data_IF_031256150497
#
_entry.id   IF_031256150497
#
_cell.length_a   1.000
_cell.length_b   1.000
_cell.length_c   1.000
_cell.angle_alpha   90.00
_cell.angle_beta   90.00
_cell.angle_gamma   90.00
#
_symmetry.space_group_name_H-M   'P 1'
#
loop_
_entity.id
_entity.type
_entity.pdbx_description
1 polymer ?
#
# COMPACT_ATOMS: atom_id res chain seq x y z
N UNK A 1 5.61 4.34 -27.91
CA UNK A 1 6.09 2.68 -28.24
C UNK A 1 4.91 1.87 -27.76
N UNK A 2 5.02 0.94 -28.31
CA UNK A 2 4.25 -0.02 -27.37
C UNK A 2 4.09 -0.64 -25.79
N UNK A 3 3.18 -0.99 -25.47
CA UNK A 3 3.12 -1.43 -24.13
C UNK A 3 4.13 -2.80 -24.18
N UNK A 4 5.15 -3.07 -22.66
CA UNK A 4 5.69 -4.37 -22.32
C UNK A 4 4.93 -5.26 -22.72
N UNK A 5 5.47 -6.66 -23.59
CA UNK A 5 4.55 -7.91 -24.05
C UNK A 5 4.16 -8.76 -22.47
N UNK A 6 3.30 -9.11 -22.36
CA UNK A 6 3.44 -10.43 -21.36
C UNK A 6 4.57 -11.22 -21.30
N UNK A 7 5.27 -11.44 -22.25
CA UNK A 7 6.37 -12.55 -21.89
C UNK A 7 7.52 -11.45 -22.33
N UNK A 8 8.48 -12.16 -21.27
CA UNK A 8 9.57 -11.23 -21.62
C UNK A 8 10.41 -11.32 -22.81
N UNK A 9 10.83 -10.48 -23.69
CA UNK A 9 11.85 -10.74 -24.58
C UNK A 9 13.32 -11.09 -24.14
N UNK A 10 13.47 -11.77 -25.54
CA UNK A 10 14.98 -12.43 -25.26
C UNK A 10 16.07 -11.55 -26.11
N UNK A 11 17.44 -11.24 -25.61
CA UNK A 11 18.31 -10.85 -26.11
C UNK A 11 18.49 -8.93 -25.99
N UNK A 12 17.78 -8.39 -25.06
CA UNK A 12 17.98 -7.77 -24.87
C UNK A 12 19.50 -7.09 -24.06
N UNK A 13 19.81 -5.77 -24.16
CA UNK A 13 20.52 -5.38 -23.66
C UNK A 13 20.66 -5.15 -22.15
N UNK A 14 21.32 -5.29 -20.85
CA UNK A 14 21.06 -5.16 -19.66
C UNK A 14 20.29 -3.66 -19.37
N UNK A 15 20.65 -2.14 -20.11
CA UNK A 15 20.06 -1.15 -20.11
C UNK A 15 18.43 -1.68 -20.67
N UNK A 16 18.32 -2.11 -21.79
CA UNK A 16 16.96 -2.35 -22.26
C UNK A 16 16.03 -2.89 -20.78
N UNK A 17 16.92 -4.17 -20.50
CA UNK A 17 15.79 -5.09 -19.38
C UNK A 17 15.73 -4.04 -18.27
N UNK A 18 16.47 -2.98 -17.69
CA UNK A 18 15.97 -2.24 -16.60
C UNK A 18 15.14 -1.23 -16.94
N UNK A 19 14.75 -1.01 -18.07
CA UNK A 19 13.77 0.32 -18.66
C UNK A 19 12.68 -0.97 -18.78
N UNK A 20 12.67 -2.38 -19.50
CA UNK A 20 11.35 -3.19 -19.05
C UNK A 20 11.08 -3.34 -17.93
N UNK A 21 11.93 -3.71 -16.95
CA UNK A 21 11.31 -3.56 -15.30
C UNK A 21 10.81 -2.47 -14.50
N UNK A 22 11.21 -1.41 -15.02
CA UNK A 22 10.29 0.04 -15.15
C UNK A 22 9.03 -0.11 -15.38
N UNK A 23 9.10 -0.36 -16.14
CA UNK A 23 7.80 -0.27 -17.37
C UNK A 23 6.62 -1.76 -16.47
N UNK A 24 6.96 -2.36 -16.68
CA UNK A 24 6.08 -3.35 -15.67
C UNK A 24 5.80 -2.87 -13.70
N UNK A 25 7.32 -2.12 -13.36
CA UNK A 25 6.67 -1.61 -12.21
C UNK A 25 5.28 -0.60 -12.35
N UNK A 26 5.64 -0.07 -13.05
CA UNK A 26 4.47 0.86 -13.32
C UNK A 26 3.00 0.28 -13.84
N UNK A 27 3.25 -0.90 -14.22
CA UNK A 27 2.13 -1.84 -14.56
C UNK A 27 1.64 -2.71 -12.92
N UNK A 28 2.14 -2.51 -12.53
CA UNK A 28 2.22 -3.23 -11.27
C UNK A 28 2.30 -5.14 -11.38
N UNK A 29 3.37 -5.00 -12.72
CA UNK A 29 3.51 -6.48 -12.70
C UNK A 29 4.80 -6.88 -11.80
N UNK A 30 4.86 -6.93 -10.54
CA UNK A 30 6.17 -7.01 -10.03
C UNK A 30 6.95 -8.27 -10.26
N UNK A 31 6.21 -9.61 -10.63
CA UNK A 31 6.93 -11.10 -11.25
C UNK A 31 7.83 -10.46 -12.28
N UNK A 32 7.05 -10.34 -13.43
CA UNK A 32 8.36 -10.05 -14.60
C UNK A 32 9.19 -8.72 -14.34
N UNK A 33 8.84 -7.47 -13.82
CA UNK A 33 9.32 -6.65 -13.28
C UNK A 33 10.99 -7.26 -12.66
N UNK A 34 10.43 -7.59 -11.71
CA UNK A 34 11.77 -8.41 -11.06
C UNK A 34 12.79 -9.37 -11.99
N UNK A 35 12.17 -9.90 -12.49
CA UNK A 35 12.62 -10.93 -13.57
C UNK A 35 13.40 -10.21 -14.83
N UNK A 36 12.75 -8.84 -15.13
CA UNK A 36 13.59 -8.13 -15.81
C UNK A 36 14.82 -7.44 -15.41
N UNK A 37 14.79 -6.68 -14.29
CA UNK A 37 15.55 -6.29 -12.99
C UNK A 37 16.58 -7.25 -12.92
N UNK A 38 16.61 -8.58 -13.63
CA UNK A 38 17.13 -9.87 -13.21
C UNK A 38 18.24 -9.59 -13.97
N UNK A 39 17.73 -9.84 -15.45
CA UNK A 39 18.03 -9.79 -16.50
C UNK A 39 18.90 -8.09 -17.06
N UNK A 40 18.36 -7.46 -16.67
CA UNK A 40 19.02 -6.30 -16.67
C UNK A 40 20.01 -5.82 -15.50
N UNK A 41 20.53 -7.00 -14.53
CA UNK A 41 21.24 -6.57 -13.60
C UNK A 41 22.83 -6.27 -14.35
N UNK A 42 23.49 -5.60 -14.18
CA UNK A 42 24.94 -5.96 -14.33
C UNK A 42 25.50 -5.97 -12.73
N UNK A 43 25.97 -6.60 -12.38
CA UNK A 43 26.75 -7.04 -11.14
C UNK A 43 27.41 -5.70 -10.42
N UNK A 44 26.65 -4.91 -9.52
CA UNK A 44 28.29 -4.48 -8.88
C UNK A 44 28.74 -5.02 -8.25
N UNK A 45 30.01 -4.95 -8.74
CA UNK A 45 31.05 -5.70 -7.77
C UNK A 45 31.27 -5.34 -6.29
N UNK A 46 30.39 -4.71 -5.73
CA UNK A 46 30.73 -4.34 -4.30
C UNK A 46 29.27 -3.37 -3.73
N UNK A 47 28.92 -3.67 -2.20
CA UNK A 47 28.08 -3.04 -1.92
C UNK A 47 28.32 -1.52 -1.76
N UNK A 48 26.80 -0.69 -1.29
CA UNK A 48 27.34 0.75 -1.21
C UNK A 48 28.77 1.20 -1.03
N UNK A 49 29.20 0.23 0.22
CA UNK A 49 30.44 -0.29 0.81
C UNK A 49 31.70 -0.47 0.65
N UNK A 50 31.22 -1.35 -0.14
CA UNK A 50 32.67 -2.07 -1.10
C UNK A 50 32.56 -3.67 -1.28
N UNK A 51 31.64 -3.93 -0.85
CA UNK A 51 31.79 -5.47 -0.28
C UNK A 51 30.71 -6.58 -1.72
N UNK A 52 31.92 -7.29 -1.96
CA UNK A 52 30.88 -8.52 -2.70
C UNK A 52 29.84 -8.95 -2.28
N UNK A 53 28.50 -9.30 -2.64
CA UNK A 53 27.24 -9.71 -2.45
C UNK A 53 27.24 -11.01 -2.82
N UNK A 54 27.33 -12.07 -1.94
CA UNK A 54 27.32 -13.37 -2.07
C UNK A 54 25.65 -13.81 -2.90
N UNK A 55 25.57 -15.04 -2.96
CA UNK A 55 24.00 -15.62 -3.37
C UNK A 55 23.30 -16.09 -2.36
N UNK A 56 23.89 -16.25 -0.92
CA UNK A 56 23.09 -16.36 0.32
C UNK A 56 23.06 -15.06 0.78
N UNK A 57 23.36 -13.80 0.68
CA UNK A 57 22.46 -12.41 0.96
C UNK A 57 21.34 -12.35 0.32
N UNK A 58 21.45 -12.67 -1.06
CA UNK A 58 20.24 -12.34 -1.73
C UNK A 58 19.65 -12.97 -1.71
N UNK A 59 19.16 -14.49 -1.25
CA UNK A 59 18.39 -15.51 -0.95
C UNK A 59 17.71 -15.21 0.61
N UNK A 60 18.52 -14.57 1.47
CA UNK A 60 18.34 -13.69 2.85
C UNK A 60 17.43 -12.85 2.32
N UNK A 61 17.34 -12.02 1.59
CA UNK A 61 16.16 -10.85 1.10
C UNK A 61 15.26 -11.13 1.08
N UNK A 62 14.97 -11.92 0.05
CA UNK A 62 13.36 -12.83 -0.98
C UNK A 62 12.63 -13.51 0.76
N UNK A 63 13.28 -14.51 1.42
CA UNK A 63 13.07 -14.81 2.31
C UNK A 63 12.60 -13.97 3.90
N UNK A 64 13.17 -13.21 4.15
CA UNK A 64 13.05 -12.18 4.78
C UNK A 64 11.84 -11.26 4.26
N UNK A 65 11.66 -10.91 3.23
CA UNK A 65 10.05 -10.43 3.02
C UNK A 65 9.02 -11.14 2.71
N UNK A 66 9.02 -12.61 2.59
CA UNK A 66 8.17 -13.68 2.62
C UNK A 66 7.98 -13.60 4.54
N UNK A 67 8.65 -13.89 5.04
CA UNK A 67 8.40 -14.05 6.42
C UNK A 67 7.76 -12.95 6.93
N UNK A 68 7.77 -11.01 6.70
CA UNK A 68 7.87 -10.29 7.10
C UNK A 68 5.95 -10.18 6.46
N UNK A 69 5.69 -10.59 5.42
CA UNK A 69 4.46 -10.88 5.22
C UNK A 69 3.30 -11.93 5.65
N UNK A 70 3.97 -13.10 6.06
CA UNK A 70 3.50 -14.23 6.48
C UNK A 70 3.46 -13.20 8.87
N UNK A 71 4.12 -12.48 8.62
CA UNK A 71 4.41 -11.97 10.18
C UNK A 71 3.15 -10.86 10.21
N UNK A 72 2.81 -10.47 9.25
CA UNK A 72 2.00 -9.68 9.17
C UNK A 72 0.17 -9.70 9.35
N UNK A 73 0.39 -10.69 8.51
CA UNK A 73 -1.04 -11.90 8.34
C UNK A 73 -1.64 -12.49 9.60
N UNK A 74 -0.39 -13.36 10.37
CA UNK A 74 -0.24 -13.54 12.00
C UNK A 74 -1.08 -12.93 12.89
N UNK A 75 -0.13 -11.34 12.80
CA UNK A 75 -0.54 -10.57 13.79
C UNK A 75 -2.33 -10.06 13.87
N UNK A 76 -2.61 -9.62 12.05
CA UNK A 76 -3.74 -9.55 11.86
C UNK A 76 -4.69 -10.19 12.32
N UNK A 77 -4.47 -11.73 12.08
CA UNK A 77 -5.55 -12.77 12.80
C UNK A 77 -5.56 -12.73 14.15
N UNK A 78 -4.96 -12.40 14.79
CA UNK A 78 -4.39 -12.70 16.05
C UNK A 78 -4.99 -11.57 16.90
N UNK A 79 -5.28 -9.95 16.25
CA UNK A 79 -6.00 -8.88 16.71
C UNK A 79 -7.53 -9.43 16.35
N UNK A 80 -7.72 -10.17 14.80
CA UNK A 80 -9.23 -10.19 14.78
C UNK A 80 -9.66 -11.29 15.87
N UNK A 81 -8.57 -12.50 16.24
CA UNK A 81 -9.18 -13.49 16.99
C UNK A 81 -10.37 -12.28 18.82
N UNK A 82 -9.10 -11.78 19.00
CA UNK A 82 -9.15 -10.91 20.34
C UNK A 82 -10.34 -10.36 20.49
N UNK A 83 -10.48 -9.60 19.18
CA UNK A 83 -11.88 -8.78 19.05
C UNK A 83 -13.25 -9.63 19.09
N UNK A 84 -13.28 -10.52 18.20
CA UNK A 84 -13.91 -11.43 18.56
C UNK A 84 -14.18 -12.25 19.90
N UNK A 85 -13.21 -12.74 21.00
CA UNK A 85 -13.36 -12.64 22.04
C UNK A 85 -14.32 -11.95 23.35
N UNK A 86 -14.23 -10.64 23.16
CA UNK A 86 -14.76 -9.84 23.99
C UNK A 86 -16.66 -9.66 23.44
N UNK A 87 -16.80 -10.43 21.81
CA UNK A 87 -18.35 -10.59 21.64
C UNK A 87 -18.38 -12.10 22.00
N UNK A 88 -19.11 -12.88 23.10
CA UNK A 88 -19.50 -13.53 23.71
C UNK A 88 -20.61 -14.87 22.57
N UNK A 89 -19.24 -16.14 21.88
CA UNK A 89 -19.57 -17.07 21.64
C UNK A 89 -19.16 -18.20 21.67
N UNK A 90 -19.18 -19.19 22.66
CA UNK A 90 -18.35 -20.35 22.96
C UNK A 90 -18.25 -21.34 21.59
N UNK A 91 -17.64 -21.14 20.63
CA UNK A 91 -17.51 -22.11 20.28
C UNK A 91 -15.56 -22.56 19.73
N UNK A 92 -14.56 -23.71 20.35
CA UNK A 92 -13.60 -23.62 20.49
C UNK A 92 -12.78 -24.10 19.21
N UNK A 93 -12.65 -23.86 18.39
CA UNK A 93 -12.03 -23.68 16.74
C UNK A 93 -11.05 -22.79 16.50
N UNK A 94 -10.89 -21.84 17.11
CA UNK A 94 -10.04 -20.37 17.08
C UNK A 94 -8.61 -20.88 17.44
N UNK A 95 -8.42 -21.75 18.26
CA UNK A 95 -6.86 -21.57 19.25
C UNK A 95 -5.76 -22.82 18.15
N UNK A 96 -6.86 -23.46 17.54
CA UNK A 96 -5.62 -24.72 16.81
C UNK A 96 -5.01 -23.62 15.31
N UNK A 97 -5.59 -22.59 15.05
CA UNK A 97 -5.14 -22.14 13.57
C UNK A 97 -3.94 -21.03 13.58
N UNK A 98 -4.12 -20.28 15.23
CA UNK A 98 -3.11 -19.12 15.37
C UNK A 98 -2.28 -19.57 16.08
N UNK A 99 -2.58 -21.01 16.73
CA UNK A 99 -1.27 -21.63 16.92
C UNK A 99 -0.03 -22.11 15.95
N UNK A 100 -1.06 -22.56 15.23
CA UNK A 100 -0.04 -22.60 13.33
C UNK A 100 0.51 -22.11 12.47
N UNK A 101 -0.22 -20.55 12.99
CA UNK A 101 0.26 -19.67 12.05
C UNK A 101 2.47 -19.04 13.17
N UNK A 102 2.00 -18.97 14.26
CA UNK A 102 3.09 -18.66 15.14
C UNK A 102 3.92 -19.94 14.80
N UNK A 103 3.47 -21.58 14.85
CA UNK A 103 4.48 -22.56 14.56
C UNK A 103 5.02 -22.19 13.02
N UNK A 104 4.16 -21.98 12.35
CA UNK A 104 5.14 -21.49 10.78
C UNK A 104 5.76 -20.68 10.76
N UNK A 105 5.77 -19.37 11.96
CA UNK A 105 6.97 -18.28 11.57
C UNK A 105 7.98 -19.18 12.33
N UNK A 106 7.47 -19.84 13.66
CA UNK A 106 9.53 -19.97 14.28
C UNK A 106 9.90 -21.42 13.16
N UNK A 107 9.42 -21.61 12.75
CA UNK A 107 9.83 -22.89 11.38
C UNK A 107 10.44 -21.87 10.48
N UNK A 108 9.99 -20.94 10.27
CA UNK A 108 10.56 -20.13 9.19
C UNK A 108 11.88 -19.91 9.42
N UNK A 109 12.13 -19.28 10.94
CA UNK A 109 12.54 -18.15 11.58
C UNK A 109 14.18 -18.96 11.71
N UNK A 110 13.60 -20.76 12.29
CA UNK A 110 14.61 -21.70 12.98
C UNK A 110 15.09 -22.36 11.17
N UNK A 111 14.72 -22.07 10.27
CA UNK A 111 14.99 -22.34 8.71
C UNK A 111 16.12 -21.26 8.15
N UNK A 112 15.73 -20.02 9.01
CA UNK A 112 17.30 -19.40 8.60
C UNK A 112 18.52 -19.32 9.34
N UNK A 113 18.31 -20.43 10.26
CA UNK A 113 19.06 -20.59 11.36
C UNK A 113 19.43 -18.97 12.14
N UNK A 114 18.36 -18.63 12.68
CA UNK A 114 17.87 -17.84 14.08
C UNK A 114 17.96 -18.57 14.87
N UNK A 115 19.07 -18.32 16.32
CA UNK A 115 18.39 -19.27 17.18
C UNK A 115 17.32 -19.08 17.94
N UNK A 116 17.37 -20.49 18.52
CA UNK A 116 15.62 -20.98 19.04
C UNK A 116 15.32 -19.98 20.05
N UNK A 117 16.20 -19.39 20.78
CA UNK A 117 16.20 -18.57 22.09
C UNK A 117 15.75 -17.35 21.47
N UNK A 118 16.50 -16.65 20.75
CA UNK A 118 15.60 -15.45 19.85
C UNK A 118 14.35 -15.53 19.34
N UNK A 119 14.58 -16.80 18.64
CA UNK A 119 13.01 -17.00 18.24
C UNK A 119 12.08 -17.05 19.19
N UNK A 120 11.61 -17.51 20.02
CA UNK A 120 11.47 -17.63 21.09
C UNK A 120 11.08 -16.43 22.11
N UNK A 121 11.68 -15.85 21.85
CA UNK A 121 11.67 -14.37 22.51
C UNK A 121 10.90 -13.66 21.44
N UNK A 122 10.85 -13.82 20.38
CA UNK A 122 10.82 -12.54 19.19
C UNK A 122 8.64 -12.97 19.19
N UNK A 123 8.59 -14.45 18.86
CA UNK A 123 7.22 -14.65 19.16
C UNK A 123 6.75 -14.48 21.01
N UNK A 124 7.40 -14.40 21.70
CA UNK A 124 7.05 -13.68 23.12
C UNK A 124 6.44 -12.34 23.00
N UNK A 125 7.29 -11.69 22.61
CA UNK A 125 7.24 -10.50 22.26
C UNK A 125 6.20 -9.92 21.44
N UNK A 126 6.14 -11.00 20.30
CA UNK A 126 4.52 -10.73 19.64
C UNK A 126 3.73 -10.54 20.28
N UNK A 127 3.41 -12.23 20.71
CA UNK A 127 1.97 -12.31 21.40
C UNK A 127 1.65 -11.06 22.74
N UNK A 128 2.80 -10.86 23.36
CA UNK A 128 2.61 -9.61 23.99
C UNK A 128 2.17 -8.58 23.52
N UNK A 129 3.03 -7.83 22.55
CA UNK A 129 2.21 -6.84 21.57
C UNK A 129 0.91 -6.84 20.98
N UNK A 130 0.10 -8.05 20.82
CA UNK A 130 -0.92 -8.18 20.41
C UNK A 130 -1.51 -8.00 21.77
N UNK A 131 -1.28 -8.86 22.69
CA UNK A 131 -2.02 -8.69 24.18
C UNK A 131 -2.16 -7.14 24.20
N UNK A 132 -1.73 -6.21 24.01
CA UNK A 132 -1.23 -4.47 25.03
C UNK A 132 -2.03 -4.11 23.99
N UNK A 133 -2.08 -4.46 22.72
CA UNK A 133 -2.68 -3.61 21.81
C UNK A 133 -4.68 -4.14 21.82
N UNK A 134 -5.16 -4.78 22.54
CA UNK A 134 -6.59 -4.73 22.82
C UNK A 134 -6.90 -4.21 24.38
N UNK A 135 -5.45 -3.90 25.29
CA UNK A 135 -5.46 -3.69 26.90
C UNK A 135 -6.00 -1.68 27.07
N UNK A 136 -5.61 -1.26 25.98
CA UNK A 136 -6.04 0.83 25.71
C UNK A 136 -8.19 0.49 25.88
N UNK A 137 -8.51 0.88 26.57
CA UNK A 137 -10.03 1.10 26.35
C UNK A 137 -9.88 1.71 25.40
N UNK A 138 -11.30 1.69 23.85
CA UNK A 138 -11.17 2.01 22.82
C UNK A 138 -11.62 4.14 23.02
N UNK A 139 -11.37 4.72 22.37
CA UNK A 139 -11.32 6.10 22.57
C UNK A 139 -12.94 6.12 22.67
N UNK A 140 -13.51 7.35 22.86
CA UNK A 140 -14.95 7.59 23.38
C UNK A 140 -15.58 7.45 21.97
N UNK A 141 -16.86 7.30 21.38
CA UNK A 141 -17.40 7.17 20.59
C UNK A 141 -17.92 8.54 19.87
N UNK A 142 -17.74 9.41 20.72
CA UNK A 142 -18.47 10.44 20.31
C UNK A 142 -17.03 11.64 20.55
N UNK A 143 -16.39 12.38 19.78
CA UNK A 143 -15.52 13.26 19.47
C UNK A 143 -15.35 14.36 20.70
N UNK A 144 -14.27 14.61 21.66
CA UNK A 144 -14.73 15.45 23.04
C UNK A 144 -14.40 16.56 21.73
N UNK A 145 -14.90 17.76 22.53
CA UNK A 145 -15.30 19.00 21.93
C UNK A 145 -13.62 19.83 22.65
N UNK A 146 -13.56 19.51 23.83
CA UNK A 146 -12.24 20.20 24.77
C UNK A 146 -10.68 19.76 24.48
N UNK A 147 -10.24 19.38 23.13
CA UNK A 147 -8.69 19.22 23.11
C UNK A 147 -8.13 20.71 22.50
N UNK A 148 -6.76 20.32 22.53
CA UNK A 148 -6.03 20.65 21.40
C UNK A 148 -6.24 20.17 20.37
N UNK A 149 -5.28 21.33 19.35
CA UNK A 149 -5.20 20.72 18.34
C UNK A 149 -4.07 19.47 17.46
N UNK A 150 -3.61 18.96 18.68
CA UNK A 150 -2.57 17.97 18.83
C UNK A 150 -3.60 16.75 18.66
N UNK A 151 -3.80 17.22 20.13
CA UNK A 151 -4.79 15.76 21.04
C UNK A 151 -5.96 15.07 19.62
N UNK A 152 -6.43 16.62 18.84
CA UNK A 152 -7.43 16.17 17.95
C UNK A 152 -6.65 15.46 16.85
N UNK A 153 -5.83 15.97 16.17
CA UNK A 153 -4.79 14.58 15.20
C UNK A 153 -4.39 13.44 15.52
N UNK A 154 -3.67 13.04 16.77
CA UNK A 154 -3.54 11.79 17.61
C UNK A 154 -4.62 11.13 17.87
N UNK A 155 -6.11 11.82 18.21
CA UNK A 155 -7.86 11.17 17.92
C UNK A 155 -8.02 10.55 16.84
N UNK A 156 -8.02 11.60 16.09
CA UNK A 156 -8.07 11.85 14.77
C UNK A 156 -7.61 9.97 14.16
N UNK A 157 -6.33 9.79 14.29
CA UNK A 157 -5.14 8.59 13.60
C UNK A 157 -6.03 7.86 14.04
N UNK A 158 -5.90 7.67 15.81
CA UNK A 158 -5.98 5.98 16.36
C UNK A 158 -7.68 5.72 15.75
N UNK A 159 -8.88 7.11 15.76
CA UNK A 159 -9.94 6.50 15.77
C UNK A 159 -10.32 5.88 13.92
N UNK A 160 -8.98 6.20 12.91
CA UNK A 160 -8.97 5.83 12.01
C UNK A 160 -8.25 4.24 12.02
N UNK A 161 -7.48 4.00 12.47
CA UNK A 161 -6.71 2.32 12.94
C UNK A 161 -8.31 1.72 13.78
N UNK A 162 -8.98 2.07 14.48
CA UNK A 162 -10.42 1.15 14.52
C UNK A 162 -11.15 1.31 13.54
N UNK A 163 -10.93 1.89 12.37
CA UNK A 163 -11.80 2.14 11.53
C UNK A 163 -13.09 2.78 11.66
N UNK A 164 -13.06 3.95 12.60
CA UNK A 164 -14.43 4.64 12.69
C UNK A 164 -14.03 5.72 11.96
N UNK A 165 -14.15 5.67 10.69
CA UNK A 165 -13.42 6.89 9.72
C UNK A 165 -14.44 8.10 9.69
N UNK A 166 -16.06 8.38 10.28
CA UNK A 166 -16.16 9.47 10.47
C UNK A 166 -16.00 10.44 11.57
N UNK A 167 -15.70 9.62 12.95
CA UNK A 167 -14.69 10.23 14.30
C UNK A 167 -14.02 10.41 13.74
N UNK A 168 -12.72 9.86 12.83
CA UNK A 168 -11.95 10.11 12.29
C UNK A 168 -11.77 11.60 11.93
N UNK A 169 -12.78 11.75 11.06
CA UNK A 169 -13.08 12.85 10.10
C UNK A 169 -13.24 14.17 11.08
N UNK A 170 -14.02 14.01 11.81
CA UNK A 170 -15.01 14.79 12.79
C UNK A 170 -13.60 15.53 13.85
N UNK A 171 -12.38 14.45 14.28
CA UNK A 171 -11.58 14.91 15.35
C UNK A 171 -10.56 15.52 14.26
N UNK A 172 -9.98 15.11 12.80
CA UNK A 172 -8.93 15.64 12.02
C UNK A 172 -9.55 17.28 11.75
N UNK A 173 -11.43 17.58 11.04
CA UNK A 173 -11.75 18.33 11.09
C UNK A 173 -11.31 19.67 12.35
N UNK A 174 -11.37 19.17 13.47
CA UNK A 174 -11.39 19.73 14.71
C UNK A 174 -9.85 20.39 14.80
N UNK A 175 -8.87 19.11 14.60
CA UNK A 175 -7.32 20.26 14.29
C UNK A 175 -7.63 20.99 13.26
N UNK A 176 -7.60 20.55 12.55
CA UNK A 176 -8.00 21.38 11.16
C UNK A 176 -8.31 23.55 11.49
N UNK A 177 -9.49 23.42 12.27
CA UNK A 177 -9.99 24.70 12.58
C UNK A 177 -9.50 24.54 13.87
N UNK A 178 -8.45 24.50 14.58
CA UNK A 178 -7.86 24.92 15.90
C UNK A 178 -6.45 25.68 15.41
N UNK A 179 -6.00 24.68 14.26
CA UNK A 179 -4.51 25.39 14.11
C UNK A 179 -4.21 25.73 12.58
N UNK A 180 -5.22 25.91 11.90
CA UNK A 180 -5.18 26.29 10.36
C UNK A 180 -3.68 25.68 9.29
N UNK A 181 -3.05 26.36 9.11
CA UNK A 181 -1.98 26.91 8.99
C UNK A 181 -0.38 26.37 9.62
N UNK A 182 -0.81 25.86 10.91
CA UNK A 182 0.30 25.13 11.97
C UNK A 182 0.23 23.80 11.40
N UNK A 183 1.22 23.49 12.08
CA UNK A 183 1.78 22.12 11.65
C UNK A 183 0.45 21.18 12.30
N UNK A 184 -0.04 21.23 13.14
CA UNK A 184 -0.95 20.15 13.44
C UNK A 184 -2.47 20.26 12.54
N UNK A 185 -2.66 21.44 12.03
CA UNK A 185 -3.42 21.26 11.00
C UNK A 185 -3.22 21.48 9.46
N UNK A 186 -2.18 21.35 9.49
CA UNK A 186 -1.40 20.76 8.06
C UNK A 186 -1.51 19.35 7.99
N UNK A 187 -0.99 18.48 9.33
CA UNK A 187 -0.81 17.46 9.69
C UNK A 187 -1.97 16.55 8.78
N UNK A 188 -3.33 16.97 9.70
CA UNK A 188 -4.63 16.07 10.29
C UNK A 188 -5.31 16.68 8.54
N UNK A 189 -5.17 18.30 8.10
CA UNK A 189 -5.11 18.16 6.71
C UNK A 189 -5.17 17.24 5.74
N UNK A 190 -3.34 16.85 5.79
CA UNK A 190 -2.60 15.74 4.37
C UNK A 190 -3.50 14.78 4.87
N UNK A 191 -3.79 13.80 5.87
CA UNK A 191 -3.84 12.93 6.51
C UNK A 191 -5.72 12.60 6.30
N UNK A 192 -6.33 13.83 6.29
CA UNK A 192 -7.64 13.55 5.85
C UNK A 192 -7.84 13.18 4.46
N UNK A 193 -7.26 14.11 3.83
CA UNK A 193 -7.35 14.05 2.41
C UNK A 193 -6.46 12.52 1.56
N UNK A 194 -4.97 12.32 2.35
CA UNK A 194 -4.87 11.26 1.78
C UNK A 194 -5.22 10.02 2.58
N UNK A 195 -5.64 9.43 3.01
CA UNK A 195 -6.33 8.09 4.33
C UNK A 195 -7.59 8.38 4.65
N UNK A 196 -8.43 8.94 3.84
CA UNK A 196 -9.77 9.53 4.04
C UNK A 196 -10.71 9.41 3.01
N UNK A 197 -12.03 8.58 2.51
CA UNK A 197 -12.95 9.32 1.43
C UNK A 197 -13.30 10.73 1.11
N UNK A 198 -13.34 11.09 0.39
CA UNK A 198 -13.61 12.83 0.15
C UNK A 198 -15.48 12.89 1.13
N UNK A 199 -16.19 11.79 0.63
CA UNK A 199 -17.81 11.75 1.17
C UNK A 199 -17.49 10.29 2.21
N UNK A 200 -18.63 10.88 3.25
CA UNK A 200 -18.72 9.39 4.02
C UNK A 200 -19.50 8.61 2.86
N UNK A 201 -19.01 7.03 3.44
CA UNK A 201 -18.89 5.98 3.06
C UNK A 201 -19.41 4.78 4.13
N UNK A 202 -20.48 3.90 4.35
CA UNK A 202 -20.55 2.76 5.07
C UNK A 202 -19.21 2.32 5.30
N UNK A 203 -19.08 1.77 6.76
CA UNK A 203 -17.92 0.73 7.44
C UNK A 203 -17.69 -0.07 6.27
N UNK A 204 -18.71 -0.86 5.80
CA UNK A 204 -18.81 -2.00 4.59
C UNK A 204 -18.09 -1.80 3.62
N UNK A 205 -18.38 -0.65 3.20
CA UNK A 205 -18.29 0.07 2.22
C UNK A 205 -16.73 -0.21 1.47
N UNK A 206 -16.24 0.33 3.01
CA UNK A 206 -14.60 0.64 3.08
C UNK A 206 -13.68 -0.26 3.65
N UNK A 207 -14.95 -1.53 3.80
CA UNK A 207 -13.81 -2.89 4.43
C UNK A 207 -14.00 -3.65 3.25
N UNK A 208 -15.09 -3.42 2.01
CA UNK A 208 -14.61 -4.24 1.26
C UNK A 208 -13.95 -4.13 0.06
N UNK A 209 -13.54 -2.53 0.22
CA UNK A 209 -13.01 -1.90 -0.73
C UNK A 209 -11.18 -2.58 -0.34
N UNK A 210 -11.19 -2.48 1.21
CA UNK A 210 -9.90 -3.12 1.77
C UNK A 210 -9.67 -4.75 1.16
N UNK A 211 -10.82 -5.72 1.53
CA UNK A 211 -10.80 -7.15 0.66
C UNK A 211 -10.50 -6.85 -0.72
N UNK A 212 -11.07 -5.91 -1.75
CA UNK A 212 -10.63 -6.17 -3.18
C UNK A 212 -9.43 -5.73 -3.65
N UNK A 213 -8.79 -4.93 -2.83
CA UNK A 213 -7.18 -4.63 -2.79
C UNK A 213 -6.22 -6.02 -2.11
N UNK A 214 -6.87 -6.12 -1.23
CA UNK A 214 -5.93 -7.76 -0.43
C UNK A 214 -6.68 -8.72 -1.82
N UNK A 215 -7.22 -8.98 -2.32
CA UNK A 215 -7.38 -9.63 -3.69
C UNK A 215 -6.39 -9.67 -4.68
N UNK A 216 -6.46 -8.42 -5.28
CA UNK A 216 -5.32 -7.89 -5.60
C UNK A 216 -3.95 -8.09 -5.62
N UNK A 217 -3.24 -7.69 -4.33
CA UNK A 217 -2.19 -7.90 -3.95
C UNK A 217 -2.18 -10.07 -4.07
N UNK A 218 -2.90 -10.56 -3.63
CA UNK A 218 -2.99 -12.06 -3.67
C UNK A 218 -2.80 -12.58 -5.35
N UNK A 219 -2.86 -11.59 -5.93
CA UNK A 219 -2.97 -11.80 -7.68
C UNK A 219 -4.43 -12.39 -8.13
N UNK A 220 -5.73 -12.36 -7.45
CA UNK A 220 -6.94 -12.92 -7.40
C UNK A 220 -7.47 -11.03 -8.31
N UNK A 221 -6.92 -11.30 -9.75
CA UNK A 221 -7.50 -9.74 -10.33
C UNK A 221 -8.58 -9.56 -10.70
N UNK A 222 -9.36 -11.13 -10.72
CA UNK A 222 -10.93 -10.95 -11.47
C UNK A 222 -11.58 -11.07 -10.09
N UNK A 223 -11.76 -11.69 -8.58
CA UNK A 223 -12.41 -11.38 -8.03
C UNK A 223 -12.37 -9.37 -7.09
N UNK A 224 -10.89 -9.11 -7.46
CA UNK A 224 -11.10 -7.94 -6.99
C UNK A 224 -11.53 -7.00 -7.92
N UNK A 225 -11.38 -7.24 -9.41
CA UNK A 225 -12.68 -6.42 -10.18
C UNK A 225 -14.05 -6.29 -10.04
N UNK A 226 -14.82 -7.46 -9.55
CA UNK A 226 -16.15 -7.85 -9.60
C UNK A 226 -16.18 -7.04 -8.28
N UNK A 227 -15.47 -7.43 -6.90
CA UNK A 227 -15.44 -6.23 -5.75
C UNK A 227 -15.47 -4.64 -5.93
N UNK A 228 -14.97 -4.51 -6.79
CA UNK A 228 -14.46 -2.94 -7.13
C UNK A 228 -15.69 -2.25 -8.28
N UNK A 229 -16.00 -3.00 -8.89
CA UNK A 229 -17.05 -3.13 -9.91
C UNK A 229 -18.39 -2.82 -8.81
N UNK A 230 -18.52 -3.96 -8.24
CA UNK A 230 -19.67 -3.62 -7.36
C UNK A 230 -20.08 -2.79 -6.40
N UNK A 231 -18.97 -1.87 -5.80
CA UNK A 231 -18.66 -0.78 -5.43
C UNK A 231 -18.87 0.18 -5.87
N UNK A 232 -18.48 0.46 -7.09
CA UNK A 232 -18.60 1.75 -8.08
C UNK A 232 -20.27 1.68 -8.19
N UNK A 233 -20.66 0.29 -8.57
CA UNK A 233 -22.66 0.48 -8.75
C UNK A 233 -23.22 1.44 -7.32
N UNK A 234 -23.05 0.57 -6.55
CA UNK A 234 -23.49 1.03 -4.95
C UNK A 234 -23.34 2.14 -4.36
N UNK A 235 -22.15 2.62 -4.51
CA UNK A 235 -21.48 3.78 -4.52
C UNK A 235 -20.66 4.25 -5.37
N UNK A 236 -21.20 5.09 -6.21
CA UNK A 236 -20.81 5.90 -7.31
C UNK A 236 -19.35 7.13 -6.80
N UNK A 237 -19.98 7.70 -5.75
CA UNK A 237 -19.26 8.86 -5.24
C UNK A 237 -18.18 8.42 -4.69
N UNK A 238 -17.93 6.95 -4.02
CA UNK A 238 -16.56 6.89 -3.73
C UNK A 238 -15.48 6.61 -4.73
N UNK A 239 -14.55 7.46 -4.23
CA UNK A 239 -13.53 7.57 -5.75
C UNK A 239 -12.27 6.13 -5.17
N UNK A 240 -12.67 5.72 -3.92
CA UNK A 240 -11.12 4.51 -4.02
C UNK A 240 -11.32 3.70 -4.77
N UNK A 241 -12.48 2.78 -5.36
CA UNK A 241 -12.61 1.78 -6.18
C UNK A 241 -12.73 1.97 -7.48
N UNK A 242 -12.86 3.16 -8.00
CA UNK A 242 -12.18 3.66 -9.06
C UNK A 242 -10.82 4.30 -9.17
N UNK A 243 -9.86 4.51 -8.60
CA UNK A 243 -8.86 4.39 -8.14
C UNK A 243 -8.08 2.95 -8.57
N UNK A 244 -8.57 1.72 -7.86
CA UNK A 244 -7.96 0.75 -7.74
C UNK A 244 -8.40 -0.08 -9.12
N UNK A 245 -9.98 -0.02 -8.92
CA UNK A 245 -9.82 -0.57 -10.62
C UNK A 245 -9.03 0.23 -12.44
N UNK A 246 -9.22 1.39 -11.86
CA UNK A 246 -7.92 2.36 -12.86
C UNK A 246 -6.69 1.44 -12.41
N UNK A 247 -6.37 1.31 -11.78
CA UNK A 247 -4.44 0.56 -11.57
C UNK A 247 -4.63 -0.66 -11.99
N UNK A 248 -6.36 -1.50 -11.71
CA UNK A 248 -6.06 -3.10 -12.30
C UNK A 248 -6.02 -3.08 -14.22
N UNK A 249 -7.02 -1.97 -14.50
CA UNK A 249 -6.75 -1.77 -15.84
C UNK A 249 -5.33 -1.24 -16.45
N UNK A 250 -4.42 -1.03 -15.84
CA UNK A 250 -3.14 -0.79 -16.27
C UNK A 250 -2.44 -1.59 -16.42
N UNK A 251 -2.40 -2.58 -15.34
CA UNK A 251 -1.89 -4.03 -14.88
C UNK A 251 -2.17 -4.75 -16.22
N UNK A 252 -3.58 -4.44 -16.75
CA UNK A 252 -3.52 -5.33 -18.10
C UNK A 252 -3.57 -4.60 -19.73
N UNK A 253 -2.83 -3.71 -19.59
CA UNK A 253 -1.95 -2.90 -20.24
C UNK A 253 -3.30 -1.95 -21.02
N UNK A 254 -4.47 -2.14 -20.70
CA UNK A 254 -5.45 -1.28 -21.31
C UNK A 254 -5.26 0.07 -20.65
N UNK A 255 -4.87 1.34 -21.05
CA UNK A 255 -4.41 2.41 -21.03
C UNK A 255 -5.62 3.43 -20.87
N UNK A 256 -6.43 3.23 -22.12
CA UNK A 256 -7.59 3.97 -22.42
C UNK A 256 -8.35 4.05 -21.20
N UNK A 257 -8.92 2.85 -20.92
CA UNK A 257 -9.74 2.37 -19.75
C UNK A 257 -9.39 2.69 -18.44
N UNK A 258 -8.34 2.37 -18.11
CA UNK A 258 -7.48 3.01 -16.62
C UNK A 258 -7.26 4.75 -16.74
N UNK A 259 -6.92 5.76 -17.76
CA UNK A 259 -7.12 6.74 -18.14
C UNK A 259 -8.42 7.55 -17.65
N UNK A 260 -9.59 6.69 -18.70
CA UNK A 260 -11.01 7.19 -18.04
C UNK A 260 -11.41 7.01 -16.93
N UNK A 261 -11.06 5.80 -16.27
CA UNK A 261 -11.31 5.87 -14.78
C UNK A 261 -10.61 6.27 -13.58
N UNK A 262 -9.54 6.73 -13.79
CA UNK A 262 -8.87 7.10 -12.84
C UNK A 262 -9.02 9.29 -12.94
N UNK A 263 -9.43 9.61 -13.91
CA UNK A 263 -10.35 10.51 -14.34
C UNK A 263 -11.39 10.90 -13.31
N UNK A 264 -12.34 10.02 -13.97
CA UNK A 264 -13.25 9.32 -13.25
C UNK A 264 -13.20 9.88 -11.50
N UNK A 265 -11.86 9.24 -10.75
CA UNK A 265 -11.51 9.11 -9.45
C UNK A 265 -11.37 10.85 -9.33
N UNK A 266 -10.20 11.06 -9.48
CA UNK A 266 -9.93 12.63 -9.63
C UNK A 266 -11.29 13.81 -9.56
N UNK A 267 -12.38 13.33 -10.45
CA UNK A 267 -13.05 14.12 -10.69
C UNK A 267 -14.31 14.39 -9.24
N UNK A 268 -14.37 13.06 -8.61
CA UNK A 268 -14.86 12.64 -7.90
C UNK A 268 -13.96 13.54 -6.58
N UNK A 269 -12.27 12.59 -6.61
CA UNK A 269 -11.50 13.28 -5.55
C UNK A 269 -10.53 13.99 -5.59
N UNK A 270 -10.23 15.22 -6.11
CA UNK A 270 -9.11 16.12 -7.09
C UNK A 270 -7.88 16.24 -5.79
N UNK A 271 -8.19 15.85 -4.84
CA UNK A 271 -7.14 15.24 -3.32
C UNK A 271 -6.91 13.82 -3.13
N UNK A 272 -7.53 13.03 -4.26
CA UNK A 272 -7.52 11.71 -4.10
C UNK A 272 -5.44 10.88 -4.13
N UNK A 273 -4.82 11.25 -3.78
CA UNK A 273 -3.17 11.02 -3.78
C UNK A 273 -3.09 9.82 -4.93
N UNK A 274 -3.48 8.46 -4.59
CA UNK A 274 -3.59 7.61 -4.97
C UNK A 274 -3.89 7.83 -6.76
N UNK A 275 -5.00 8.22 -6.80
CA UNK A 275 -5.91 8.47 -8.29
C UNK A 275 -4.51 9.30 -9.35
N UNK A 276 -3.76 10.21 -8.53
CA UNK A 276 -2.58 11.11 -9.26
C UNK A 276 -1.43 9.94 -9.50
N UNK A 277 -0.63 9.42 -8.49
CA UNK A 277 -0.04 8.35 -8.96
C UNK A 277 -0.21 7.48 -9.56
N UNK A 278 -1.57 6.91 -9.85
CA UNK A 278 -2.09 6.05 -11.14
C UNK A 278 -2.14 6.77 -12.56
N UNK A 279 -2.40 7.88 -12.17
CA UNK A 279 -2.50 8.88 -13.86
C UNK A 279 -1.17 9.08 -14.04
N UNK A 280 -0.43 9.41 -13.28
CA UNK A 280 1.39 9.64 -13.56
C UNK A 280 1.80 8.35 -13.92
N UNK A 281 1.73 7.17 -13.57
CA UNK A 281 1.94 5.99 -14.49
C UNK A 281 1.44 5.79 -15.59
N UNK A 282 0.19 6.24 -15.92
CA UNK A 282 -0.35 5.67 -17.19
C UNK A 282 -0.02 6.80 -18.16
N UNK A 283 0.62 7.82 -17.70
CA UNK A 283 0.72 9.06 -18.93
C UNK A 283 2.35 8.78 -19.17
N UNK A 284 3.24 8.23 -18.36
CA UNK A 284 4.40 7.82 -18.09
C UNK A 284 4.82 6.60 -19.55
N UNK A 285 3.74 5.76 -19.28
CA UNK A 285 3.63 4.47 -19.73
C UNK A 285 3.56 4.75 -21.34
N UNK A 286 2.77 6.09 -21.26
CA UNK A 286 2.24 6.63 -22.69
C UNK A 286 3.41 7.74 -23.62
N UNK A 287 4.46 7.85 -23.09
CA UNK A 287 5.47 8.38 -23.10
C UNK A 287 5.11 10.20 -22.97
N UNK A 288 3.86 10.41 -22.37
CA UNK A 288 3.74 11.57 -21.77
C UNK A 288 3.97 12.00 -20.88
N UNK A 289 5.70 12.35 -20.68
CA UNK A 289 6.44 12.52 -19.30
C UNK A 289 6.02 13.73 -18.51
N UNK A 290 5.59 14.91 -19.84
CA UNK A 290 5.36 16.36 -18.84
C UNK A 290 3.79 16.07 -18.02
N UNK A 291 2.73 15.44 -18.45
CA UNK A 291 1.77 15.25 -18.10
C UNK A 291 2.20 13.89 -16.73
N UNK A 292 2.47 13.53 -16.75
CA UNK A 292 3.44 12.19 -15.72
C UNK A 292 4.02 13.35 -14.75
N UNK A 293 4.86 14.38 -14.76
CA UNK A 293 5.47 15.46 -13.80
C UNK A 293 4.14 16.70 -13.55
N UNK A 294 3.10 16.93 -13.65
CA UNK A 294 2.14 17.35 -13.60
C UNK A 294 1.15 16.95 -12.76
N UNK A 295 1.04 15.13 -12.77
CA UNK A 295 0.18 14.80 -12.17
C UNK A 295 0.97 14.69 -10.47
N UNK A 296 2.22 14.10 -10.88
CA UNK A 296 3.66 14.22 -9.56
C UNK A 296 3.24 15.56 -8.58
N UNK A 297 3.18 16.34 -9.48
CA UNK A 297 3.52 17.86 -8.93
C UNK A 297 1.99 17.88 -7.74
N UNK A 298 0.64 17.56 -8.22
CA UNK A 298 -0.49 17.37 -7.80
C UNK A 298 -0.10 16.44 -6.54
N UNK A 299 0.27 15.33 -6.78
CA UNK A 299 0.19 14.50 -5.48
C UNK A 299 1.63 15.11 -4.42
N UNK A 300 2.32 15.63 -4.97
CA UNK A 300 3.55 16.49 -3.75
C UNK A 300 2.56 17.91 -3.29
N UNK A 301 1.38 18.16 -3.65
CA UNK A 301 0.70 19.35 -3.19
C UNK A 301 -0.62 18.64 -2.32
N UNK A 302 -0.55 17.36 -2.28
CA UNK A 302 -1.89 16.73 -1.10
C UNK A 302 -0.57 16.49 -0.28
N UNK A 303 0.23 15.28 -0.54
CA UNK A 303 1.34 14.92 0.77
C UNK A 303 2.34 14.94 0.16
N UNK A 304 3.37 16.05 0.91
CA UNK A 304 4.50 16.39 0.60
C UNK A 304 5.12 15.20 1.35
N UNK A 305 6.83 14.78 0.71
CA UNK A 305 7.70 13.94 1.29
C UNK A 305 7.20 12.14 1.27
N UNK A 306 6.25 12.10 0.02
CA UNK A 306 5.31 10.99 -0.22
C UNK A 306 6.72 10.20 -1.14
N UNK A 307 6.85 9.05 -0.54
CA UNK A 307 8.00 8.13 -0.89
C UNK A 307 8.11 7.34 -2.08
N UNK A 308 6.58 7.30 -2.41
CA UNK A 308 5.97 6.41 -3.65
C UNK A 308 6.02 7.32 -4.81
N UNK A 309 5.97 8.48 -4.48
CA UNK A 309 5.54 9.68 -5.89
C UNK A 309 7.11 10.15 -5.58
N UNK A 310 8.21 9.99 -4.87
CA UNK A 310 9.14 10.17 -5.04
C UNK A 310 9.99 8.92 -6.15
N UNK A 311 9.47 7.55 -5.65
CA UNK A 311 10.56 6.72 -6.46
C UNK A 311 9.68 6.90 -8.02
N UNK A 312 8.59 7.19 -7.91
CA UNK A 312 7.99 7.20 -9.43
C UNK A 312 8.63 8.02 -10.13
N UNK A 313 8.63 9.59 -9.59
CA UNK A 313 9.57 10.18 -10.67
C UNK A 313 10.64 9.80 -10.98
N UNK A 314 11.75 9.30 -9.72
CA UNK A 314 12.82 8.57 -10.28
C UNK A 314 12.73 7.48 -11.47
N UNK A 315 11.61 6.50 -11.40
CA UNK A 315 11.59 5.83 -12.52
C UNK A 315 10.94 6.32 -14.03
N UNK A 316 10.48 7.38 -13.95
CA UNK A 316 9.98 8.30 -14.66
C UNK A 316 10.76 9.28 -15.69
N UNK A 317 11.90 9.77 -14.46
CA UNK A 317 13.57 10.32 -15.06
C UNK A 317 13.93 9.53 -15.95
N UNK A 318 14.28 7.73 -15.56
CA UNK A 318 15.18 7.27 -15.90
C UNK A 318 14.52 6.50 -17.16
N UNK A 319 12.84 6.26 -17.53
CA UNK A 319 12.40 6.00 -18.76
C UNK A 319 12.65 7.39 -19.41
N UNK A 320 12.44 8.75 -19.49
CA UNK A 320 12.48 9.38 -20.17
C UNK A 320 14.07 10.16 -20.38
N UNK A 321 15.48 9.52 -20.34
CA UNK A 321 16.34 9.84 -20.22
C UNK A 321 17.08 8.75 -21.49
N UNK A 322 16.42 7.82 -21.50
CA UNK A 322 16.73 6.30 -22.09
C UNK A 322 16.46 6.92 -23.65
N UNK A 323 15.40 7.90 -23.88
CA UNK A 323 14.88 8.13 -25.37
C UNK A 323 15.56 9.17 -25.56
N UNK A 324 15.95 9.68 -25.27
CA UNK A 324 16.98 11.51 -25.60
C UNK A 324 18.48 10.64 -26.08
N UNK A 325 18.81 10.01 -25.76
CA UNK A 325 20.15 8.64 -25.98
C UNK A 325 20.18 8.02 -27.16
N UNK A 326 19.29 8.07 -27.76
CA UNK A 326 18.82 6.62 -29.15
C UNK A 326 18.86 7.32 -30.17
#
# INVERSE_FOLDING_TARGET
MALPPDELPTGLSAREYRRLGIKYLLMGKNDQATEAFTLGYEEPEETPNGDKLDEETRRGYQQGARIGANLTNAVMKLLQQQASNDHDDADGAGDSNSKQYLDDIREQLTALGVPEDKVSKFIEELVEVVSVAGAEEPPPRVVPTDLTPREFYELGVHYKELGWTEQARDALTYAIEGDGAGDWGVKAKNFLQARLPRFPVPLMAEQRNISGYNLMMAGDIDGAKEVFEALIEEYPDFEWPHGNLGFLYLGEGNILKSQKILEKALSLNPNYLNGWLHLARVRALSEDFSGAYDCLEKAAGILPDNADAEKLCEFIKELESGERGA
#
